data_IF_745889839151
#
_entry.id   IF_745889839151
#
_cell.length_a   1.000
_cell.length_b   1.000
_cell.length_c   1.000
_cell.angle_alpha   90.00
_cell.angle_beta   90.00
_cell.angle_gamma   90.00
#
_symmetry.space_group_name_H-M   'P 1'
#
loop_
_entity.id
_entity.type
_entity.pdbx_description
1 polymer ?
#
# COMPACT_ATOMS: atom_id res chain seq x y z
N UNK A 1 -1.13 3.71 25.00
CA UNK A 1 -2.44 3.46 24.01
C UNK A 1 -3.26 3.39 24.71
N UNK A 2 -4.57 3.50 24.98
CA UNK A 2 -6.04 3.27 25.03
C UNK A 2 -6.70 2.59 24.17
N UNK A 3 -7.51 1.10 23.95
CA UNK A 3 -8.23 0.72 23.23
C UNK A 3 -9.32 2.14 22.17
N UNK A 4 -9.77 2.84 22.81
CA UNK A 4 -10.28 3.94 22.37
C UNK A 4 -9.19 4.64 21.29
N UNK A 5 -7.99 4.91 20.96
CA UNK A 5 -7.26 5.59 20.41
C UNK A 5 -6.41 4.67 19.34
N UNK A 6 -6.54 3.34 20.19
CA UNK A 6 -5.81 2.92 18.53
C UNK A 6 -7.25 2.58 17.42
N UNK A 7 -8.15 2.10 17.74
CA UNK A 7 -9.50 2.17 17.12
C UNK A 7 -10.01 3.61 16.43
N UNK A 8 -9.37 4.62 17.09
CA UNK A 8 -9.33 6.29 16.44
C UNK A 8 -8.12 6.48 15.31
N UNK A 9 -6.89 5.95 15.55
CA UNK A 9 -6.14 5.77 14.18
C UNK A 9 -5.82 4.59 13.24
N UNK A 10 -6.69 3.37 13.70
CA UNK A 10 -6.75 2.94 12.59
C UNK A 10 -8.04 3.34 11.89
N UNK A 11 -8.83 4.18 12.32
CA UNK A 11 -10.15 4.75 11.39
C UNK A 11 -9.41 6.17 10.45
N UNK A 12 -8.50 6.65 11.39
CA UNK A 12 -7.59 7.86 10.31
C UNK A 12 -6.64 7.34 9.31
N UNK A 13 -6.47 6.39 9.52
CA UNK A 13 -5.41 5.54 8.72
C UNK A 13 -6.08 4.90 7.83
N UNK A 14 -7.12 4.29 8.25
CA UNK A 14 -8.25 4.06 6.90
C UNK A 14 -8.71 4.72 6.08
N UNK A 15 -9.30 6.08 6.51
CA UNK A 15 -9.60 7.29 5.96
C UNK A 15 -8.98 7.50 5.00
N UNK A 16 -7.40 8.18 5.37
CA UNK A 16 -6.42 8.66 4.69
C UNK A 16 -5.82 7.77 3.56
N UNK A 17 -6.03 6.69 3.75
CA UNK A 17 -5.51 5.22 2.78
C UNK A 17 -6.42 5.40 1.61
N UNK A 18 -8.07 5.22 2.15
CA UNK A 18 -9.26 5.29 0.89
C UNK A 18 -9.42 6.15 0.03
N UNK A 19 -9.24 7.82 0.47
CA UNK A 19 -8.52 9.14 0.10
C UNK A 19 -7.67 9.23 -0.69
N UNK A 20 -6.35 8.88 -0.86
CA UNK A 20 -5.59 8.87 -1.27
C UNK A 20 -5.67 7.70 -2.90
N UNK A 21 -5.95 6.28 -2.13
CA UNK A 21 -6.58 5.26 -3.49
C UNK A 21 -7.35 6.18 -4.20
N UNK A 22 -8.33 6.95 -3.83
CA UNK A 22 -9.71 7.35 -4.81
C UNK A 22 -8.72 8.49 -5.64
N UNK A 23 -7.95 9.17 -4.97
CA UNK A 23 -7.14 10.07 -5.92
C UNK A 23 -6.26 9.65 -6.61
N UNK A 24 -5.31 8.76 -6.79
CA UNK A 24 -4.68 8.22 -7.62
C UNK A 24 -5.23 7.73 -8.72
N UNK A 25 -6.40 6.53 -8.45
CA UNK A 25 -7.13 6.38 -9.38
C UNK A 25 -7.97 6.78 -10.47
N UNK A 26 -8.49 8.48 -9.70
CA UNK A 26 -9.03 9.46 -10.66
C UNK A 26 -7.83 10.12 -11.72
N UNK A 27 -6.99 10.61 -11.15
CA UNK A 27 -5.39 11.15 -11.75
C UNK A 27 -4.91 9.90 -12.81
N UNK A 28 -4.95 8.98 -12.25
CA UNK A 28 -4.49 7.94 -14.05
C UNK A 28 -4.76 6.43 -12.80
N UNK A 29 -5.92 5.64 -13.35
CA UNK A 29 -6.31 4.22 -13.00
C UNK A 29 -4.67 3.60 -13.53
N UNK A 30 -4.53 3.07 -14.31
CA UNK A 30 -3.60 2.31 -14.83
C UNK A 30 -1.95 2.50 -13.80
N UNK A 31 -1.51 3.43 -13.62
CA UNK A 31 -0.77 3.79 -12.60
C UNK A 31 -1.05 3.66 -11.05
N UNK A 32 -2.53 3.79 -10.58
CA UNK A 32 -3.23 3.75 -9.70
C UNK A 32 -2.96 2.18 -9.28
N UNK A 33 -3.69 0.92 -10.39
CA UNK A 33 -3.26 0.08 -10.19
C UNK A 33 -1.91 -1.02 -9.86
N UNK A 34 -0.70 -0.23 -10.52
CA UNK A 34 0.19 -1.00 -10.07
C UNK A 34 1.10 -0.24 -8.79
N UNK A 35 0.73 1.23 -8.12
CA UNK A 35 1.10 1.77 -6.71
C UNK A 35 0.11 1.06 -6.15
N UNK A 36 -0.84 1.07 -6.22
CA UNK A 36 -1.77 0.47 -4.86
C UNK A 36 -1.98 -1.39 -4.43
N UNK A 37 -1.19 -1.98 -5.45
CA UNK A 37 -1.58 -3.06 -6.10
C UNK A 37 -2.97 -4.28 -5.61
N UNK A 38 -3.79 -3.37 -6.53
CA UNK A 38 -5.12 -4.06 -6.55
C UNK A 38 -5.65 -4.38 -8.01
N UNK A 39 -6.47 -5.27 -8.23
CA UNK A 39 -7.12 -5.27 -9.31
C UNK A 39 -8.04 -4.37 -9.72
N UNK A 40 -8.12 -4.40 -11.28
CA UNK A 40 -8.82 -3.23 -11.78
C UNK A 40 -10.72 -3.11 -11.08
N UNK A 41 -11.22 -4.29 -11.16
CA UNK A 41 -12.43 -3.99 -10.51
C UNK A 41 -12.40 -3.75 -8.68
N UNK A 42 -11.36 -4.10 -7.87
CA UNK A 42 -11.14 -2.95 -7.13
C UNK A 42 -11.06 -1.69 -7.15
N UNK A 43 -10.44 -0.79 -8.05
CA UNK A 43 -10.08 0.27 -8.01
C UNK A 43 -11.46 1.02 -8.74
N UNK A 44 -12.00 0.22 -9.76
CA UNK A 44 -13.88 0.50 -9.77
C UNK A 44 -14.92 0.81 -8.42
N UNK A 45 -14.51 0.00 -7.82
CA UNK A 45 -15.30 0.45 -6.47
C UNK A 45 -14.81 1.18 -5.98
N UNK A 46 -13.59 1.42 -5.94
CA UNK A 46 -13.09 2.09 -4.50
C UNK A 46 -13.42 3.75 -5.53
N UNK A 47 -13.23 3.65 -6.71
CA UNK A 47 -13.67 5.14 -7.75
C UNK A 47 -14.98 5.41 -7.62
N UNK A 48 -15.84 4.86 -7.26
CA UNK A 48 -17.34 4.83 -7.00
C UNK A 48 -18.09 5.07 -5.50
N UNK A 49 -17.13 5.01 -4.81
CA UNK A 49 -17.43 5.35 -3.35
C UNK A 49 -17.65 6.35 -3.15
N UNK A 50 -18.72 7.03 -2.76
CA UNK A 50 -19.08 8.40 -1.76
C UNK A 50 -18.03 8.77 -0.89
N UNK A 51 -18.39 10.25 0.10
CA UNK A 51 -17.38 10.21 1.19
C UNK A 51 -18.07 9.57 2.54
N UNK A 52 -19.04 9.18 2.51
CA UNK A 52 -19.99 8.52 3.44
C UNK A 52 -19.55 7.30 3.74
N UNK A 53 -19.87 6.74 2.14
CA UNK A 53 -19.25 5.03 2.19
C UNK A 53 -17.50 5.39 2.58
N UNK A 54 -16.93 5.85 2.75
CA UNK A 54 -15.54 5.70 2.85
C UNK A 54 -15.14 5.98 4.54
N UNK A 55 -16.21 7.12 4.89
CA UNK A 55 -16.28 7.20 6.43
C UNK A 55 -16.59 5.79 7.26
N UNK A 56 -17.62 5.72 6.42
CA UNK A 56 -18.14 3.75 7.07
C UNK A 56 -16.90 3.02 7.12
N UNK A 57 -16.54 2.81 5.62
CA UNK A 57 -15.26 1.71 5.79
C UNK A 57 -14.66 2.26 6.83
N UNK A 58 -14.09 2.85 6.70
CA UNK A 58 -13.14 3.58 7.43
C UNK A 58 -13.02 3.36 8.58
N UNK A 59 -14.13 3.87 9.19
CA UNK A 59 -14.88 3.22 11.03
C UNK A 59 -14.39 1.59 11.37
N UNK A 60 -14.25 0.98 10.58
CA UNK A 60 -14.01 -0.70 11.00
C UNK A 60 -12.14 -0.67 12.16
N UNK A 61 -12.38 -1.50 12.86
CA UNK A 61 -11.59 -1.89 13.98
C UNK A 61 -9.93 -2.52 13.03
N UNK A 62 -9.94 -2.82 12.05
CA UNK A 62 -9.04 -3.60 11.11
C UNK A 62 -8.46 -3.09 10.19
N UNK A 63 -7.10 -2.56 9.92
CA UNK A 63 -6.52 -1.94 8.58
C UNK A 63 -6.87 -2.77 7.27
N UNK A 64 -7.27 -1.84 6.43
CA UNK A 64 -7.39 -1.90 5.24
C UNK A 64 -6.16 -2.14 4.67
N UNK A 65 -5.31 -1.53 4.30
CA UNK A 65 -3.91 -1.83 3.91
C UNK A 65 -2.89 -2.75 4.54
N UNK A 66 -2.32 -3.54 4.10
CA UNK A 66 -1.02 -4.13 4.43
C UNK A 66 0.01 -3.93 3.88
N UNK A 67 0.97 -3.77 4.29
CA UNK A 67 2.31 -3.64 3.81
C UNK A 67 3.05 -4.92 2.55
N UNK A 68 2.84 -4.81 1.41
CA UNK A 68 3.06 -5.17 0.26
C UNK A 68 4.65 -6.20 0.63
N UNK A 69 5.11 -5.56 1.28
CA UNK A 69 6.71 -6.07 1.99
C UNK A 69 6.57 -7.54 3.35
N UNK A 70 6.41 -8.48 2.49
CA UNK A 70 6.23 -9.52 3.60
C UNK A 70 7.06 -10.05 3.38
N UNK A 71 8.26 -10.05 3.29
CA UNK A 71 9.44 -11.30 3.44
C UNK A 71 10.56 -10.27 4.00
N UNK A 72 11.55 -10.63 4.27
CA UNK A 72 12.41 -10.26 5.41
C UNK A 72 13.81 -9.97 4.63
N UNK A 73 13.65 -10.59 3.49
CA UNK A 73 14.56 -10.16 2.08
C UNK A 73 14.52 -8.71 1.67
N UNK A 74 13.06 -8.48 1.44
CA UNK A 74 13.04 -7.00 0.99
C UNK A 74 13.28 -5.85 2.01
N UNK A 75 12.86 -6.56 3.10
CA UNK A 75 13.43 -5.23 4.03
C UNK A 75 14.60 -5.17 4.05
N UNK A 76 15.33 -6.29 4.09
CA UNK A 76 16.95 -6.48 4.41
C UNK A 76 17.76 -5.67 3.50
N UNK A 77 17.03 -5.54 2.08
CA UNK A 77 17.84 -4.70 0.86
C UNK A 77 17.80 -3.14 0.56
N UNK A 78 15.88 -2.92 1.25
CA UNK A 78 15.93 -1.61 1.56
C UNK A 78 16.42 -0.51 2.12
N UNK A 79 16.71 -1.58 3.54
CA UNK A 79 17.44 -1.17 4.64
C UNK A 79 19.09 -1.17 4.75
N UNK A 80 19.75 -1.62 3.53
CA UNK A 80 21.02 -2.38 3.02
C UNK A 80 21.85 -2.66 4.41
N UNK A 81 21.18 -3.59 5.47
CA UNK A 81 21.53 -4.22 6.37
C UNK A 81 22.56 -5.21 6.23
N UNK A 82 23.06 -5.44 4.87
CA UNK A 82 23.75 -6.67 4.43
C UNK A 82 25.32 -5.93 4.48
N UNK A 83 25.76 -7.20 5.70
CA UNK A 83 27.11 -6.56 6.08
C UNK A 83 27.84 -6.53 4.85
N UNK A 84 27.87 -6.85 3.70
CA UNK A 84 28.45 -6.96 2.54
C UNK A 84 27.86 -5.63 1.65
N UNK A 85 28.67 -4.62 2.15
CA UNK A 85 28.63 -2.92 1.12
C UNK A 85 28.52 -3.42 -0.17
N UNK A 86 27.00 -3.94 -0.96
CA UNK A 86 27.44 -3.69 -2.61
C UNK A 86 27.37 -1.78 -2.87
N UNK A 87 28.22 -1.68 -3.20
CA UNK A 87 28.59 0.16 -3.67
C UNK A 87 27.16 0.80 -4.13
N UNK A 88 26.69 0.35 -4.62
CA UNK A 88 25.51 0.88 -5.37
C UNK A 88 23.96 0.88 -4.86
N UNK A 89 23.53 1.53 -3.80
CA UNK A 89 22.75 1.73 -3.45
C UNK A 89 21.21 2.08 -4.30
N UNK A 90 21.35 2.86 -5.56
CA UNK A 90 20.51 2.74 -6.48
C UNK A 90 20.17 1.33 -6.88
N UNK A 91 21.05 0.55 -7.20
CA UNK A 91 20.69 -1.04 -8.50
C UNK A 91 20.20 -1.98 -6.85
N UNK A 92 20.46 -1.46 -5.34
CA UNK A 92 19.85 -2.13 -4.30
C UNK A 92 18.51 -1.92 -4.84
N UNK A 93 17.72 -0.96 -4.69
CA UNK A 93 16.59 -0.15 -4.87
C UNK A 93 15.94 -0.55 -6.00
N UNK A 94 16.29 -0.81 -7.14
CA UNK A 94 16.41 -0.96 -7.96
C UNK A 94 15.54 -2.63 -8.35
N UNK A 95 16.44 -3.54 -7.90
CA UNK A 95 16.15 -4.86 -7.64
C UNK A 95 14.91 -5.05 -6.15
N UNK A 96 15.01 -3.77 -5.75
CA UNK A 96 13.47 -4.05 -4.77
C UNK A 96 12.49 -3.92 -5.23
N UNK A 97 12.35 -2.36 -6.24
CA UNK A 97 11.57 -2.59 -7.02
C UNK A 97 11.04 -3.61 -7.91
N UNK A 98 11.60 -3.75 -9.00
CA UNK A 98 11.65 -4.49 -9.44
C UNK A 98 11.03 -6.03 -8.62
N UNK A 99 11.64 -6.95 -7.33
CA UNK A 99 10.99 -7.55 -6.84
C UNK A 99 9.77 -7.40 -6.28
N UNK A 100 9.23 -6.26 -6.16
CA UNK A 100 7.89 -5.38 -5.96
C UNK A 100 6.60 -5.84 -7.07
N UNK A 101 7.58 -5.35 -8.05
CA UNK A 101 6.42 -5.54 -9.41
C UNK A 101 6.60 -7.07 -9.72
N UNK A 102 7.48 -7.77 -9.58
CA UNK A 102 7.13 -9.12 -9.31
C UNK A 102 6.14 -9.65 -8.84
N UNK A 103 5.83 -10.13 -7.71
CA UNK A 103 4.82 -9.95 -7.06
C UNK A 103 3.38 -9.66 -7.34
N UNK A 104 3.27 -8.66 -8.01
CA UNK A 104 2.26 -8.02 -8.47
C UNK A 104 1.64 -9.10 -9.65
N UNK A 105 2.27 -9.71 -10.07
CA UNK A 105 2.14 -10.28 -11.19
C UNK A 105 1.37 -11.44 -10.60
N UNK A 106 1.92 -12.31 -9.59
CA UNK A 106 1.33 -13.57 -8.83
C UNK A 106 0.00 -13.42 -8.48
N UNK A 107 -0.32 -12.22 -8.13
CA UNK A 107 -1.49 -11.70 -6.94
C UNK A 107 -2.59 -11.77 -7.86
N UNK A 108 -2.22 -11.32 -9.19
CA UNK A 108 -3.69 -11.08 -10.34
C UNK A 108 -4.08 -12.26 -11.13
#
# INVERSE_FOLDING_TARGET
>A
MTDEQLTAEIREANLTYLMLAQSLIRKDKAEALFRLGISEESADLIAALSPVQISKIASGNMLLCRFRMDDDVVWNLLTNHTTRKVDNDATTKLHASILMAGRFAESI
#
